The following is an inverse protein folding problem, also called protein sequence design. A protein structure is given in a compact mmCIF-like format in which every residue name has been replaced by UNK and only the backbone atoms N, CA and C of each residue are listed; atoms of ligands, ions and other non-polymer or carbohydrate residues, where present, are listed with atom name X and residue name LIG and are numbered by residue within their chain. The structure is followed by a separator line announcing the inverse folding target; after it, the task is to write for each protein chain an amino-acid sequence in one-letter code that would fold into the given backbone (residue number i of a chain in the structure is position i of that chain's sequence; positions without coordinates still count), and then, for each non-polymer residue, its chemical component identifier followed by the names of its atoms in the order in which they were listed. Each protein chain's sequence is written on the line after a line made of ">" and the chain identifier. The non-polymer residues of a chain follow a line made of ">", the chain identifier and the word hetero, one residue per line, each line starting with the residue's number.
data_IF_948655472378
#
_entry.id   IF_948655472378
#
_cell.length_a   1.000
_cell.length_b   1.000
_cell.length_c   1.000
_cell.angle_alpha   90.00
_cell.angle_beta   90.00
_cell.angle_gamma   90.00
#
_symmetry.space_group_name_H-M   'P 1'
#
loop_
_entity.id
_entity.type
_entity.pdbx_description
1 polymer ?
#
# COMPACT_ATOMS: atom_id res chain seq x y z
N UNK A 1 -16.33 -8.64 -0.79
CA UNK A 1 -16.05 -7.30 -1.53
C UNK A 1 -15.49 -6.63 -0.45
N UNK A 2 -13.93 -6.49 -1.32
CA UNK A 2 -12.95 -5.79 -0.85
C UNK A 2 -11.72 -4.96 -1.39
N UNK A 3 -11.22 -4.52 -1.14
CA UNK A 3 -10.06 -3.22 -1.97
C UNK A 3 -8.75 -3.91 -1.14
N UNK A 4 -7.74 -4.99 -1.84
CA UNK A 4 -6.41 -5.46 -1.11
C UNK A 4 -5.61 -4.41 -1.15
N UNK A 5 -4.66 -4.52 -0.20
CA UNK A 5 -3.78 -3.31 -0.54
C UNK A 5 -2.26 -4.03 -0.57
N UNK A 6 -1.41 -4.21 -1.74
CA UNK A 6 -0.67 -4.89 -2.31
C UNK A 6 0.98 -4.65 -1.81
N UNK A 7 1.07 -3.63 -0.70
CA UNK A 7 2.44 -3.01 -0.53
C UNK A 7 3.43 -3.86 -0.16
N UNK A 8 3.22 -5.06 0.34
CA UNK A 8 4.18 -5.93 0.62
C UNK A 8 4.82 -6.54 -0.22
N UNK A 9 4.18 -6.66 -0.92
CA UNK A 9 4.95 -7.81 -2.81
C UNK A 9 5.68 -6.42 -2.97
N UNK A 10 5.33 -5.10 -3.54
CA UNK A 10 6.23 -4.14 -4.05
C UNK A 10 7.15 -3.66 -3.67
N UNK A 11 6.86 -3.47 -1.93
CA UNK A 11 8.14 -3.21 -0.98
C UNK A 11 9.40 -4.40 -1.51
N UNK A 12 8.89 -5.77 -1.38
CA UNK A 12 10.01 -6.61 -1.48
C UNK A 12 10.44 -6.75 -2.78
N UNK A 13 9.79 -6.23 -3.70
CA UNK A 13 10.27 -6.17 -5.09
C UNK A 13 11.41 -5.24 -5.14
N UNK A 14 10.90 -4.15 -4.49
CA UNK A 14 12.16 -2.89 -4.65
C UNK A 14 12.74 -2.98 -3.21
N UNK A 15 12.87 -3.85 -2.43
CA UNK A 15 13.84 -3.96 -1.81
C UNK A 15 13.87 -2.52 -0.30
N UNK A 16 12.95 -1.69 -0.32
CA UNK A 16 12.57 -1.33 0.59
C UNK A 16 11.70 -1.68 1.68
N UNK A 17 12.25 -0.97 3.07
CA UNK A 17 11.61 -1.35 4.34
C UNK A 17 10.45 -0.42 4.29
N UNK A 18 9.29 -0.85 5.43
CA UNK A 18 8.38 -0.18 6.08
C UNK A 18 8.78 1.45 6.40
N UNK A 19 9.91 1.30 7.50
CA UNK A 19 10.58 2.55 7.70
C UNK A 19 10.66 3.62 7.19
N UNK A 20 11.67 3.03 5.94
CA UNK A 20 12.44 3.93 5.05
C UNK A 20 11.11 4.61 4.32
N UNK A 21 10.40 3.58 3.47
CA UNK A 21 8.85 4.08 3.18
C UNK A 21 8.22 5.14 3.47
N UNK A 22 7.33 4.72 4.57
CA UNK A 22 6.71 5.52 5.46
C UNK A 22 8.00 7.28 5.26
N UNK A 23 8.76 6.82 5.63
CA UNK A 23 9.54 8.34 5.85
C UNK A 23 9.71 8.74 4.31
N UNK A 24 9.86 8.46 3.50
CA UNK A 24 10.21 8.70 2.00
C UNK A 24 8.77 9.58 1.29
N UNK A 25 8.08 8.84 1.97
CA UNK A 25 6.14 9.23 1.71
C UNK A 25 5.54 10.24 2.19
N UNK A 26 6.02 10.59 3.46
CA UNK A 26 5.62 11.46 4.46
C UNK A 26 4.55 10.63 5.63
N UNK A 27 4.70 9.91 5.77
CA UNK A 27 3.35 9.24 6.66
C UNK A 27 4.11 8.54 7.75
N UNK A 28 3.51 8.27 8.58
CA UNK A 28 4.07 7.83 9.93
C UNK A 28 4.09 6.24 10.04
N UNK A 29 4.64 5.39 10.27
CA UNK A 29 4.99 3.98 9.91
C UNK A 29 3.65 3.40 10.45
N UNK A 30 3.35 4.03 11.77
CA UNK A 30 1.81 3.13 12.12
C UNK A 30 0.49 3.48 11.08
N UNK A 31 0.55 4.66 10.03
CA UNK A 31 -0.35 4.58 8.94
C UNK A 31 0.30 3.31 7.84
N UNK A 32 1.34 3.68 7.63
CA UNK A 32 1.79 2.53 6.51
C UNK A 32 1.40 1.29 6.92
N UNK A 33 1.58 1.04 8.46
CA UNK A 33 1.58 -0.24 9.08
C UNK A 33 -0.21 -1.01 8.77
N UNK A 34 -1.27 0.45 8.98
CA UNK A 34 -2.74 0.29 8.52
C UNK A 34 -2.83 0.06 7.28
N UNK A 35 -2.25 0.56 6.53
CA UNK A 35 -2.65 0.30 4.86
C UNK A 35 -1.84 -0.95 4.81
N UNK A 36 -0.86 -1.58 4.75
CA UNK A 36 0.05 -2.85 4.48
C UNK A 36 -0.71 -3.82 5.32
N UNK A 37 -1.98 -3.85 6.19
CA UNK A 37 -2.68 -4.58 6.82
C UNK A 37 -3.77 -4.92 6.46
N UNK A 38 -4.31 -3.93 5.55
CA UNK A 38 -5.41 -4.01 4.90
C UNK A 38 -6.53 -3.33 5.66
N UNK A 39 -6.37 -2.61 7.23
CA UNK A 39 -7.57 -2.13 7.80
C UNK A 39 -7.52 -0.86 7.32
N UNK A 40 -7.06 -0.43 6.30
CA UNK A 40 -7.24 1.14 5.86
C UNK A 40 -8.78 1.40 5.42
N UNK A 41 -9.42 2.31 5.83
CA UNK A 41 -11.21 2.50 5.12
C UNK A 41 -10.55 3.50 3.51
N UNK A 42 -9.64 4.15 3.62
CA UNK A 42 -9.86 5.29 2.50
C UNK A 42 -8.25 5.20 2.80
N UNK A 43 -7.49 5.87 1.29
CA UNK A 43 -6.15 6.35 1.44
C UNK A 43 -6.38 8.05 0.19
N UNK A 44 -5.57 8.86 0.80
CA UNK A 44 -5.50 9.98 0.09
C UNK A 44 -4.72 9.82 -1.41
N UNK A 45 -5.39 10.58 -2.15
CA UNK A 45 -4.40 10.36 -3.78
C UNK A 45 -3.28 10.96 -3.37
N UNK A 46 -3.10 11.85 -2.48
CA UNK A 46 -1.63 12.24 -2.51
C UNK A 46 -0.97 10.99 -1.96
N UNK A 47 -1.11 10.75 -0.80
CA UNK A 47 -0.49 9.61 -0.17
C UNK A 47 -0.48 8.41 -1.58
N UNK A 48 -1.61 7.66 -2.22
CA UNK A 48 -1.11 6.97 -3.29
C UNK A 48 -0.28 7.36 -4.13
N UNK A 49 -0.45 8.56 -4.87
CA UNK A 49 0.65 9.11 -5.64
C UNK A 49 1.78 8.83 -5.70
N UNK A 50 2.61 9.15 -4.20
CA UNK A 50 3.46 8.91 -3.38
C UNK A 50 3.93 7.45 -3.54
N UNK A 51 3.12 6.87 -2.63
CA UNK A 51 3.62 5.62 -2.91
C UNK A 51 3.89 5.49 -4.53
N UNK A 52 2.94 5.20 -5.66
CA UNK A 52 3.62 5.12 -6.80
C UNK A 52 4.94 5.69 -7.22
N UNK A 53 5.33 6.65 -6.85
CA UNK A 53 6.33 7.39 -6.97
C UNK A 53 7.23 6.78 -6.64
N UNK A 54 7.37 6.60 -4.99
CA UNK A 54 8.71 5.99 -4.78
C UNK A 54 8.84 4.00 -5.09
N UNK A 55 7.65 3.69 -4.96
CA UNK A 55 7.78 2.34 -5.36
C UNK A 55 8.34 2.06 -6.89
N UNK A 56 7.85 3.13 -8.09
CA UNK A 56 8.02 3.24 -9.45
C UNK A 56 6.87 2.24 -9.97
N UNK A 57 5.26 2.00 -9.71
CA UNK A 57 4.31 1.39 -9.72
C UNK A 57 3.25 2.12 -10.35
N UNK A 58 2.37 1.83 -10.73
CA UNK A 58 1.14 2.33 -10.68
C UNK A 58 0.16 1.73 -9.75
N UNK A 59 -1.27 2.11 -10.03
CA UNK A 59 -2.36 2.00 -8.45
C UNK A 59 -3.08 0.49 -8.09
N UNK A 60 -2.89 0.09 -10.10
CA UNK A 60 -3.36 -1.42 -10.01
C UNK A 60 -2.39 -2.09 -9.87
N UNK A 61 -1.09 -1.85 -9.25
CA UNK A 61 -0.27 -2.66 -8.31
C UNK A 61 -0.56 -2.53 -6.74
N UNK A 62 -0.80 -1.91 -6.60
CA UNK A 62 -0.91 -1.52 -5.38
C UNK A 62 -2.04 -1.75 -4.87
N UNK A 63 -3.26 -1.64 -5.29
CA UNK A 63 -4.87 -2.31 -4.98
C UNK A 63 -5.28 -2.77 -6.13
N UNK A 64 -6.15 -3.88 -4.91
CA UNK A 64 -6.93 -4.80 -5.88
C UNK A 64 -8.29 -5.26 -5.59
N UNK A 65 -9.10 -5.60 -6.24
CA UNK A 65 -10.66 -5.34 -5.73
C UNK A 65 -10.78 -7.05 -5.92
N UNK A 66 -11.39 -7.45 -4.79
CA UNK A 66 -11.68 -8.95 -4.52
C UNK A 66 -13.37 -8.90 -4.20
N UNK A 67 -14.29 -9.42 -4.94
CA UNK A 67 -15.28 -9.68 -5.39
C UNK A 67 -15.36 -10.90 -4.51
N UNK A 68 -16.91 -11.13 -3.70
CA UNK A 68 -17.16 -11.79 -2.79
C UNK A 68 -16.17 -12.25 -1.76
N UNK A 69 -16.61 -13.54 -0.79
CA UNK A 69 -15.90 -14.15 0.24
C UNK A 69 -14.36 -14.04 0.17
N UNK A 70 -13.36 -13.69 0.48
CA UNK A 70 -12.25 -14.28 0.89
C UNK A 70 -11.90 -15.33 0.76
N UNK A 71 -11.50 -16.41 -0.14
CA UNK A 71 -10.47 -17.68 0.22
C UNK A 71 -9.75 -17.60 1.44
N UNK A 72 -10.09 -18.50 2.72
CA UNK A 72 -9.70 -18.63 3.83
C UNK A 72 -7.73 -19.09 3.35
#
# INVERSE_FOLDING_TARGET
>A
MEILVNLDVMMAKRKISAGELAERVGITPANLSILKNNKAKAIRFSTLMALCRELQCQPGDLLEFVDGPQAA
#
